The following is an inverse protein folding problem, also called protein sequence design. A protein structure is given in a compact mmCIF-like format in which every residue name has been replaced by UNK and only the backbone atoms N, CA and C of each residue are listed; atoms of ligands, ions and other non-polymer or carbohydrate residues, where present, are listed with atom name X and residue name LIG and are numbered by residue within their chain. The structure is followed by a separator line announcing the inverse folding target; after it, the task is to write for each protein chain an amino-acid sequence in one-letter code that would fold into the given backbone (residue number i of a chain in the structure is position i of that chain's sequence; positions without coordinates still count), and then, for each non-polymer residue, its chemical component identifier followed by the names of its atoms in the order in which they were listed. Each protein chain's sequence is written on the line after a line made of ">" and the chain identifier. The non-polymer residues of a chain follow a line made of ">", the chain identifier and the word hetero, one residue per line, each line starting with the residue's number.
data_IF_729416306306
#
_entry.id   IF_729416306306
#
_cell.length_a   1.000
_cell.length_b   1.000
_cell.length_c   1.000
_cell.angle_alpha   90.00
_cell.angle_beta   90.00
_cell.angle_gamma   90.00
#
_symmetry.space_group_name_H-M   'P 1'
#
loop_
_entity.id
_entity.type
_entity.pdbx_description
1 polymer ?
#
# COMPACT_ATOMS: atom_id res chain seq x y z
N UNK A 1 28.93 27.55 -21.00
CA UNK A 1 28.76 26.03 -20.96
C UNK A 1 29.24 24.96 -21.35
N UNK A 2 29.97 24.17 -21.03
CA UNK A 2 30.78 23.07 -21.63
C UNK A 2 30.48 22.33 -21.94
N UNK A 3 30.39 21.41 -23.20
CA UNK A 3 30.59 19.79 -23.44
C UNK A 3 30.10 18.67 -22.49
N UNK A 4 30.86 18.88 -21.15
CA UNK A 4 30.71 18.57 -19.80
C UNK A 4 29.16 18.08 -19.26
N UNK A 5 28.07 19.45 -19.47
CA UNK A 5 26.67 20.02 -19.16
C UNK A 5 26.11 18.84 -19.29
N UNK A 6 26.32 19.05 -20.81
CA UNK A 6 25.38 18.04 -21.92
C UNK A 6 25.32 16.64 -21.85
N UNK A 7 26.50 15.82 -21.38
CA UNK A 7 26.79 14.78 -21.09
C UNK A 7 25.96 14.10 -19.82
N UNK A 8 25.70 15.06 -19.13
CA UNK A 8 24.97 14.39 -17.39
C UNK A 8 23.54 13.86 -17.72
N UNK A 9 23.09 14.60 -18.83
CA UNK A 9 21.38 14.54 -19.60
C UNK A 9 21.42 13.54 -20.28
N UNK A 10 22.43 12.92 -20.87
CA UNK A 10 22.59 11.66 -22.12
C UNK A 10 23.15 10.29 -21.30
N UNK A 11 23.26 10.29 -20.02
CA UNK A 11 23.73 9.08 -19.78
C UNK A 11 22.76 8.41 -18.77
N UNK A 12 22.34 6.83 -19.48
CA UNK A 12 21.17 5.99 -19.13
C UNK A 12 20.72 5.74 -17.99
N UNK A 13 19.78 6.53 -17.37
CA UNK A 13 18.72 5.79 -16.38
C UNK A 13 18.76 4.28 -17.32
N UNK A 14 19.37 3.41 -17.02
CA UNK A 14 19.22 2.04 -16.97
C UNK A 14 17.59 1.68 -16.19
N UNK A 15 17.34 0.58 -17.03
CA UNK A 15 16.03 0.46 -16.96
C UNK A 15 14.85 0.15 -15.22
N UNK A 16 14.10 1.05 -14.99
CA UNK A 16 13.58 0.98 -13.89
C UNK A 16 12.25 0.28 -14.00
N UNK A 17 12.05 -0.33 -12.50
CA UNK A 17 10.76 -1.29 -12.56
C UNK A 17 9.44 -0.90 -13.11
N UNK A 18 8.81 -1.01 -14.09
CA UNK A 18 8.26 -0.59 -14.58
C UNK A 18 6.53 -1.21 -15.22
N UNK A 19 6.87 -2.80 -14.07
CA UNK A 19 5.88 -3.47 -13.70
C UNK A 19 5.39 -3.73 -12.39
N UNK A 20 5.32 -2.74 -10.91
CA UNK A 20 4.85 -2.60 -9.97
C UNK A 20 3.77 -2.13 -9.87
N UNK A 21 2.67 -3.34 -9.78
CA UNK A 21 1.18 -3.19 -9.69
C UNK A 21 0.38 -2.04 -8.41
N UNK A 22 1.01 -2.66 -7.27
CA UNK A 22 0.20 -2.63 -5.86
C UNK A 22 1.52 -1.46 -5.11
N UNK A 23 1.31 -0.65 -4.81
CA UNK A 23 2.40 0.45 -3.90
C UNK A 23 1.67 0.46 -2.63
N UNK A 24 2.48 0.26 -1.44
CA UNK A 24 2.40 0.34 -0.46
C UNK A 24 2.68 1.33 0.97
N UNK A 25 2.17 2.34 1.60
CA UNK A 25 2.87 3.37 2.24
C UNK A 25 2.31 3.66 3.52
N UNK A 26 2.82 4.29 4.26
CA UNK A 26 2.41 5.11 5.66
C UNK A 26 2.81 6.00 6.08
N UNK A 27 1.67 7.20 6.45
CA UNK A 27 1.74 8.20 6.94
C UNK A 27 1.84 7.84 8.67
N UNK A 28 2.55 7.53 9.25
CA UNK A 28 2.71 6.72 10.15
C UNK A 28 3.74 7.70 12.20
N UNK A 29 3.19 8.03 12.76
CA UNK A 29 4.17 8.61 13.82
C UNK A 29 4.91 7.96 14.26
N UNK A 30 5.96 8.95 14.00
CA UNK A 30 7.78 8.49 14.14
C UNK A 30 8.25 7.37 15.11
N UNK A 31 6.96 7.78 16.24
CA UNK A 31 7.35 6.51 17.57
C UNK A 31 6.81 5.41 17.24
N UNK A 32 5.84 5.08 16.18
CA UNK A 32 5.24 3.66 16.05
C UNK A 32 6.47 2.62 14.94
N UNK A 33 7.68 3.50 15.03
CA UNK A 33 8.31 2.00 13.98
C UNK A 33 9.18 1.75 15.29
N UNK A 34 9.26 0.32 15.00
CA UNK A 34 9.00 -0.79 13.53
C UNK A 34 7.72 -1.22 14.13
N UNK A 35 7.08 -0.86 14.56
CA UNK A 35 5.81 -1.64 15.33
C UNK A 35 4.69 -1.77 14.21
N UNK A 36 4.66 -0.55 13.27
CA UNK A 36 3.71 -0.23 11.88
C UNK A 36 4.87 -0.58 11.18
N UNK A 37 5.28 -1.45 10.34
CA UNK A 37 6.03 -1.66 9.03
C UNK A 37 4.99 -2.18 7.49
N UNK A 38 4.59 -0.77 6.82
CA UNK A 38 4.20 -1.06 5.61
C UNK A 38 5.07 -2.22 4.13
N UNK A 39 6.23 -1.77 4.56
CA UNK A 39 7.18 -2.64 3.78
C UNK A 39 6.58 -4.20 3.98
N UNK A 40 6.51 -4.42 4.89
CA UNK A 40 5.97 -6.20 5.24
C UNK A 40 5.22 -6.75 4.10
N UNK A 41 4.21 -5.96 4.42
CA UNK A 41 3.04 -5.86 3.06
C UNK A 41 3.12 -5.84 1.59
N UNK A 42 4.22 -5.03 1.72
CA UNK A 42 4.51 -4.30 0.11
C UNK A 42 4.99 -5.32 -0.79
N UNK A 43 6.64 -5.72 0.35
CA UNK A 43 7.19 -7.28 -0.42
C UNK A 43 6.48 -8.67 -0.84
N UNK A 44 5.46 -8.79 0.35
CA UNK A 44 4.56 -10.17 0.06
C UNK A 44 3.39 -9.88 -1.25
N UNK A 45 2.87 -8.75 -0.60
CA UNK A 45 1.76 -8.70 -2.02
C UNK A 45 2.32 -8.60 -3.33
N UNK A 46 3.55 -8.04 -3.57
CA UNK A 46 4.32 -7.51 -5.00
C UNK A 46 4.71 -9.12 -5.69
N UNK A 47 5.18 -9.65 -4.62
CA UNK A 47 5.41 -11.14 -5.34
C UNK A 47 4.43 -12.08 -5.54
N UNK A 48 3.31 -11.79 -4.46
CA UNK A 48 1.78 -13.12 -5.20
C UNK A 48 1.08 -12.35 -5.87
N UNK A 49 0.90 -11.12 -5.98
CA UNK A 49 -0.97 -10.91 -6.76
C UNK A 49 -0.36 -9.98 -7.71
N UNK A 50 -0.78 -10.77 -8.54
CA UNK A 50 -0.80 -9.58 -10.32
C UNK A 50 -2.39 -9.35 -10.18
N UNK A 51 -2.55 -7.92 -10.14
CA UNK A 51 -3.82 -7.22 -10.50
C UNK A 51 -4.38 -7.31 -11.60
N UNK A 52 -3.75 -7.59 -12.90
CA UNK A 52 -4.46 -8.66 -14.08
C UNK A 52 -5.18 -9.25 -14.30
N UNK A 53 -5.32 -10.19 -13.06
CA UNK A 53 -5.95 -11.40 -12.67
C UNK A 53 -7.19 -11.22 -12.80
N UNK A 54 -7.60 -10.07 -12.06
CA UNK A 54 -8.99 -9.91 -11.48
C UNK A 54 -9.38 -8.47 -12.57
N UNK A 55 -8.94 -8.19 -13.49
CA UNK A 55 -9.41 -7.69 -14.84
C UNK A 55 -8.71 -6.57 -14.84
N UNK A 56 -8.90 -5.91 -15.97
CA UNK A 56 -7.97 -4.02 -16.75
C UNK A 56 -8.78 -3.37 -15.92
N UNK A 57 -9.45 -2.81 -15.03
CA UNK A 57 -10.29 -1.61 -14.51
C UNK A 57 -9.78 -0.93 -12.97
N UNK A 58 -7.98 -1.97 -12.81
CA UNK A 58 -7.35 -1.36 -11.90
C UNK A 58 -5.92 -1.64 -12.86
N UNK A 59 -5.01 -0.74 -12.82
CA UNK A 59 -3.86 -1.42 -12.92
C UNK A 59 -2.55 -1.18 -12.27
N UNK A 60 -3.11 0.23 -11.22
CA UNK A 60 -2.27 0.27 -9.93
C UNK A 60 -3.39 0.62 -9.07
N UNK A 61 -3.04 0.06 -7.94
CA UNK A 61 -3.50 -0.22 -6.61
C UNK A 61 -2.50 0.66 -5.66
N UNK A 62 -2.92 2.18 -5.05
CA UNK A 62 -1.90 2.34 -4.01
C UNK A 62 -2.82 2.40 -2.66
N UNK A 63 -2.16 2.00 -1.71
CA UNK A 63 -2.85 2.24 -0.33
C UNK A 63 -1.72 3.03 0.69
N UNK A 64 -2.23 3.47 1.84
CA UNK A 64 -1.35 4.53 2.56
C UNK A 64 -2.13 4.07 3.93
N UNK A 65 -1.66 3.67 4.92
CA UNK A 65 -1.70 3.61 6.29
C UNK A 65 -1.19 4.96 6.86
N UNK A 66 -2.41 5.20 7.30
CA UNK A 66 -2.56 6.72 8.10
C UNK A 66 -2.76 6.40 10.22
N UNK A 67 -1.24 6.63 10.86
CA UNK A 67 -1.56 6.34 11.98
C UNK A 67 -0.91 7.38 12.87
N UNK A 68 -1.86 8.78 12.99
CA UNK A 68 -1.21 9.90 13.96
C UNK A 68 -1.99 10.18 15.00
N UNK A 69 -0.80 10.57 15.69
CA UNK A 69 -1.94 10.85 17.24
C UNK A 69 -2.62 11.94 17.50
N UNK A 70 -2.47 12.70 16.01
CA UNK A 70 -3.67 13.79 15.82
C UNK A 70 -4.12 13.96 14.60
N UNK A 71 -5.15 14.11 13.56
CA UNK A 71 -5.07 14.09 12.11
C UNK A 71 -5.77 15.31 12.13
N UNK A 72 -4.19 16.70 11.35
CA UNK A 72 -4.92 18.18 11.19
C UNK A 72 -4.91 18.21 10.41
N UNK A 73 -6.15 19.48 9.71
CA UNK A 73 -6.86 19.50 8.75
C UNK A 73 -6.14 19.33 7.64
N UNK A 74 -4.62 19.55 7.55
CA UNK A 74 -4.09 19.53 6.69
C UNK A 74 -3.78 17.76 5.76
N UNK A 75 -4.33 16.41 6.97
CA UNK A 75 -4.44 15.61 6.26
C UNK A 75 -5.36 15.13 6.19
N UNK A 76 -6.31 15.74 6.67
CA UNK A 76 -7.96 14.90 6.57
C UNK A 76 -8.15 15.08 5.23
N UNK A 77 -7.52 15.57 4.35
CA UNK A 77 -7.45 15.21 2.82
C UNK A 77 -7.10 14.27 2.05
N UNK A 78 -6.46 13.78 3.14
CA UNK A 78 -5.39 12.36 2.78
C UNK A 78 -6.45 10.97 2.75
N UNK A 79 -7.60 11.22 3.86
CA UNK A 79 -8.04 9.79 3.93
C UNK A 79 -9.29 10.07 3.41
N UNK A 80 -9.25 8.26 2.85
CA UNK A 80 -10.37 8.29 1.68
C UNK A 80 -9.78 7.95 0.57
N UNK A 81 -10.17 7.62 -0.29
CA UNK A 81 -10.15 7.04 -1.84
C UNK A 81 -10.17 8.03 -3.45
N UNK A 82 -9.74 7.52 -3.86
CA UNK A 82 -9.66 8.41 -5.60
C UNK A 82 -9.62 7.26 -6.48
N UNK A 83 -10.06 7.71 -7.43
CA UNK A 83 -10.00 6.66 -8.47
C UNK A 83 -9.44 7.84 -9.90
N UNK A 84 -8.48 7.44 -10.36
CA UNK A 84 -8.00 8.12 -11.67
C UNK A 84 -7.99 7.16 -13.39
N UNK A 85 -9.24 7.69 -13.74
CA UNK A 85 -9.28 7.02 -15.30
C UNK A 85 -8.62 7.03 -15.85
N UNK A 86 -7.85 7.57 -16.34
CA UNK A 86 -6.76 7.56 -16.69
C UNK A 86 -5.92 6.45 -16.87
N UNK A 87 -5.44 6.18 -15.87
CA UNK A 87 -4.33 5.52 -15.25
C UNK A 87 -5.09 3.95 -14.74
N UNK A 88 -6.07 4.09 -15.10
CA UNK A 88 -6.75 2.83 -13.98
C UNK A 88 -6.34 2.70 -12.83
N UNK A 89 -5.80 4.16 -11.97
CA UNK A 89 -5.48 3.68 -10.62
C UNK A 89 -6.53 4.02 -9.79
N UNK A 90 -6.44 3.40 -8.51
CA UNK A 90 -7.28 3.43 -7.39
C UNK A 90 -6.10 3.56 -6.84
N UNK A 91 -6.60 5.06 -5.56
CA UNK A 91 -5.74 5.34 -4.50
C UNK A 91 -6.49 5.00 -3.32
N UNK A 92 -6.34 4.62 -2.10
CA UNK A 92 -7.18 5.16 -0.77
C UNK A 92 -6.02 4.36 0.45
N UNK A 93 -6.56 5.78 1.51
CA UNK A 93 -6.07 5.63 2.77
C UNK A 93 -6.53 5.46 3.66
N UNK A 94 -6.51 4.72 4.73
CA UNK A 94 -7.34 3.88 5.95
C UNK A 94 -6.33 4.26 7.12
N UNK A 95 -7.03 5.08 8.18
CA UNK A 95 -6.60 5.08 9.43
C UNK A 95 -6.53 4.14 9.95
N UNK A 96 -5.59 3.59 11.51
CA UNK A 96 -5.37 3.20 12.42
C UNK A 96 -5.76 3.75 13.18
N UNK A 97 -6.41 3.69 14.39
CA UNK A 97 -6.54 4.27 15.83
C UNK A 97 -4.79 4.26 16.56
N UNK A 98 -4.50 5.71 16.61
CA UNK A 98 -3.26 5.46 16.75
C UNK A 98 -3.50 4.63 18.96
N UNK A 99 -4.05 5.06 19.12
CA UNK A 99 -4.27 4.81 20.44
C UNK A 99 -4.69 3.25 20.37
N UNK A 100 -5.11 2.60 19.90
CA UNK A 100 -5.35 1.22 19.68
C UNK A 100 -3.73 0.93 19.36
N UNK A 101 -2.99 0.96 18.58
CA UNK A 101 -1.90 0.73 17.93
C UNK A 101 -0.81 0.77 18.97
N UNK A 102 -0.66 2.29 19.49
CA UNK A 102 0.24 2.33 21.02
C UNK A 102 0.40 1.34 21.98
N UNK A 103 -0.96 1.05 22.31
CA UNK A 103 -1.68 -0.06 23.16
C UNK A 103 -1.18 -1.84 23.26
N UNK A 104 -1.66 -1.88 21.24
CA UNK A 104 -1.19 -3.09 21.10
C UNK A 104 -0.27 -3.97 21.47
N UNK A 105 0.07 -5.34 21.34
CA UNK A 105 1.63 -5.93 20.88
C UNK A 105 1.90 -5.96 19.42
N UNK A 106 2.87 -6.23 18.99
CA UNK A 106 3.18 -5.77 17.44
C UNK A 106 2.51 -6.95 16.37
N UNK A 107 2.02 -8.04 16.91
CA UNK A 107 1.46 -8.80 16.47
C UNK A 107 -0.31 -8.97 16.51
N UNK A 108 -0.28 -8.20 17.40
CA UNK A 108 -2.15 -7.42 17.50
C UNK A 108 -1.93 -6.22 16.41
N UNK A 109 -1.38 -5.61 16.32
CA UNK A 109 -0.71 -4.07 15.01
C UNK A 109 -0.60 -4.87 13.99
N UNK A 110 -0.13 -6.19 13.71
CA UNK A 110 -0.47 -6.73 12.09
C UNK A 110 -1.47 -6.90 12.01
N UNK A 111 -1.92 -7.64 12.74
CA UNK A 111 -3.71 -7.68 12.28
C UNK A 111 -4.63 -6.81 12.36
N UNK A 112 -4.18 -5.82 12.75
CA UNK A 112 -5.34 -4.16 12.61
C UNK A 112 -4.78 -3.56 11.20
N UNK A 113 -3.31 -3.79 10.85
CA UNK A 113 -2.97 -3.36 9.44
C UNK A 113 -3.64 -4.43 8.81
N UNK A 114 -3.61 -5.56 8.77
CA UNK A 114 -4.73 -6.55 7.49
C UNK A 114 -5.86 -6.30 7.07
N UNK A 115 -6.92 -6.00 8.81
CA UNK A 115 -7.65 -5.39 8.58
C UNK A 115 -8.02 -4.52 7.97
N UNK A 116 -7.00 -3.35 8.16
CA UNK A 116 -7.17 -1.86 7.49
C UNK A 116 -7.08 -1.96 5.78
N UNK A 117 -6.38 -2.81 5.41
CA UNK A 117 -5.72 -3.16 3.99
C UNK A 117 -6.97 -3.99 3.37
N UNK A 118 -7.62 -4.97 3.97
CA UNK A 118 -8.70 -5.50 3.22
C UNK A 118 -10.14 -4.27 3.51
N UNK A 119 -10.16 -3.58 4.32
CA UNK A 119 -11.21 -2.93 4.73
C UNK A 119 -11.04 -1.52 3.01
N UNK A 120 -9.65 -1.52 2.77
CA UNK A 120 -9.29 -0.19 1.55
C UNK A 120 -9.33 -0.83 -0.01
N UNK A 121 -9.41 -2.34 0.71
CA UNK A 121 -10.06 -3.17 -1.38
C UNK A 121 -11.39 -3.17 -1.09
N UNK A 122 -12.10 -3.25 0.05
CA UNK A 122 -13.79 -3.37 0.04
C UNK A 122 -14.19 -2.02 -0.71
N UNK A 123 -13.31 -0.44 -0.27
CA UNK A 123 -13.64 0.85 -0.95
C UNK A 123 -13.42 0.93 -2.45
N UNK A 124 -13.35 -0.56 -3.58
CA UNK A 124 -13.30 0.01 -4.49
C UNK A 124 -14.55 -0.57 -5.24
N UNK A 125 -15.30 -1.07 -4.69
CA UNK A 125 -16.52 -1.69 -4.87
C UNK A 125 -17.75 -0.03 -5.11
N UNK A 126 -17.09 0.98 -4.22
CA UNK A 126 -18.05 2.52 -4.53
C UNK A 126 -17.45 3.39 -5.35
N UNK A 127 -16.58 2.99 -6.40
CA UNK A 127 -16.23 3.57 -7.35
C UNK A 127 -17.00 2.87 -8.83
N UNK A 128 -16.66 4.00 -9.91
CA UNK A 128 -17.03 3.49 -11.21
C UNK A 128 -15.88 3.49 -11.77
N UNK A 129 -15.55 2.52 -12.01
CA UNK A 129 -14.57 1.85 -12.82
C UNK A 129 -14.45 2.07 -14.04
N UNK A 130 -13.29 1.92 -15.03
CA UNK A 130 -13.37 2.57 -16.81
C UNK A 130 -13.71 1.29 -17.05
N UNK A 131 -13.39 -0.41 -16.53
CA UNK A 131 -13.72 -1.50 -16.75
C UNK A 131 -13.42 -2.50 -15.43
N UNK A 132 -14.24 -3.60 -15.86
CA UNK A 132 -14.50 -4.70 -15.36
C UNK A 132 -13.11 -5.02 -13.81
N UNK A 133 -13.16 -5.01 -12.81
CA UNK A 133 -12.46 -5.67 -11.51
C UNK A 133 -12.98 -6.18 -10.79
N UNK A 134 -12.82 -7.54 -10.48
CA UNK A 134 -13.07 -8.50 -9.54
C UNK A 134 -12.86 -7.98 -8.09
N UNK A 135 -12.92 -7.07 -7.41
CA UNK A 135 -12.36 -6.86 -6.29
C UNK A 135 -12.69 -7.83 -5.22
N UNK A 136 -13.57 -8.72 -5.51
CA UNK A 136 -13.99 -9.50 -4.48
C UNK A 136 -12.40 -10.88 -4.41
N UNK A 137 -12.76 -11.50 -5.78
CA UNK A 137 -11.48 -12.18 -5.91
C UNK A 137 -10.15 -11.83 -5.41
N UNK A 138 -9.86 -10.29 -5.76
CA UNK A 138 -8.50 -9.90 -5.22
C UNK A 138 -8.60 -9.48 -3.93
N UNK A 139 -9.68 -9.15 -2.74
CA UNK A 139 -9.62 -9.46 -1.25
C UNK A 139 -9.66 -10.59 -0.61
N UNK A 140 -10.10 -11.36 -1.39
CA UNK A 140 -10.13 -12.84 -0.89
C UNK A 140 -8.74 -13.88 -1.03
N UNK A 141 -8.32 -13.31 -1.91
CA UNK A 141 -6.39 -13.87 -2.49
C UNK A 141 -5.86 -13.19 -1.55
N UNK A 142 -5.68 -11.88 -0.75
CA UNK A 142 -5.08 -11.06 -0.50
C UNK A 142 -5.26 -11.36 1.22
N UNK A 143 -6.80 -11.90 1.71
CA UNK A 143 -6.90 -12.82 2.79
C UNK A 143 -6.18 -13.73 3.01
N UNK A 144 -6.26 -14.65 1.99
CA UNK A 144 -5.64 -15.90 2.34
C UNK A 144 -4.07 -15.84 2.57
N UNK A 145 -3.64 -14.81 1.57
CA UNK A 145 -1.85 -14.54 1.45
C UNK A 145 -1.49 -14.23 3.42
N UNK A 146 -2.89 -13.44 4.00
CA UNK A 146 -2.54 -13.02 5.13
C UNK A 146 -2.91 -13.89 6.01
N UNK A 147 -3.48 -15.11 5.97
CA UNK A 147 -4.02 -16.36 6.78
C UNK A 147 -2.59 -16.86 6.77
N UNK A 148 -1.82 -17.10 5.67
CA UNK A 148 -0.50 -18.01 5.48
C UNK A 148 0.43 -17.44 6.06
N UNK A 149 0.67 -16.55 6.58
CA UNK A 149 2.05 -15.76 6.12
C UNK A 149 2.26 -15.64 7.71
N UNK A 150 3.79 -16.02 8.16
CA UNK A 150 4.08 -15.96 9.20
C UNK A 150 5.11 -14.35 9.68
N UNK A 151 4.17 -13.53 9.10
CA UNK A 151 4.43 -12.23 9.68
C UNK A 151 5.22 -11.59 10.85
N UNK A 152 4.99 -12.03 11.75
CA UNK A 152 6.20 -12.35 13.25
C UNK A 152 7.68 -12.79 12.54
N UNK A 153 7.81 -13.64 12.07
CA UNK A 153 9.03 -14.55 11.74
C UNK A 153 10.16 -13.19 10.37
N UNK A 154 9.01 -12.74 9.11
CA UNK A 154 9.03 -12.14 8.30
C UNK A 154 9.97 -10.72 8.76
N UNK A 155 8.90 -10.01 10.10
CA UNK A 155 9.05 -8.30 10.53
C UNK A 155 10.17 -8.26 11.07
N UNK A 156 11.20 -9.50 12.17
CA UNK A 156 12.23 -9.44 12.51
C UNK A 156 13.29 -9.73 11.79
N UNK A 157 13.59 -10.25 10.27
CA UNK A 157 14.36 -11.32 9.33
C UNK A 157 14.61 -9.69 8.87
N UNK A 158 13.83 -8.42 8.70
CA UNK A 158 13.51 -7.13 7.84
C UNK A 158 14.22 -6.10 8.91
N UNK A 159 14.61 -6.51 9.91
CA UNK A 159 15.38 -5.25 10.79
C UNK A 159 16.97 -5.90 11.61
N UNK A 160 17.93 -7.15 10.66
CA UNK A 160 18.65 -7.19 10.61
C UNK A 160 19.94 -6.27 9.76
#
# INVERSE_FOLDING_TARGET
>A
MTAKEQQLMASGVQAGPKDHQIFISGRIWHELYPKVDPGLFLEVLRDKINLRDYGTGINQFYFTFIVMEEITPNFSGWLGKGYYPKEARFEVAVELSYAEVVESEKEAVIHLMEQAFLQGIDQIAEVNLVAPFDHESFRSDVEEIFTEEDWCQLSDANQK
#
